data_IF_512424547245
#
_entry.id   IF_512424547245
#
_cell.length_a   1.000
_cell.length_b   1.000
_cell.length_c   1.000
_cell.angle_alpha   90.00
_cell.angle_beta   90.00
_cell.angle_gamma   90.00
#
_symmetry.space_group_name_H-M   'P 1'
#
loop_
_entity.id
_entity.type
_entity.pdbx_description
1 polymer ?
#
# COMPACT_ATOMS: atom_id res chain seq x y z
N UNK A 1 -23.14 16.73 -40.69
CA UNK A 1 -21.26 16.16 -41.39
C UNK A 1 -20.39 17.30 -42.10
N UNK A 2 -20.87 18.71 -41.92
CA UNK A 2 -19.53 19.84 -42.32
C UNK A 2 -18.79 19.71 -41.27
N UNK A 3 -19.24 19.60 -40.39
CA UNK A 3 -17.92 19.55 -39.01
C UNK A 3 -16.80 18.57 -39.35
N UNK A 4 -17.24 17.47 -39.28
CA UNK A 4 -16.18 16.39 -39.66
C UNK A 4 -15.09 15.85 -41.13
N UNK A 5 -16.07 16.76 -42.32
CA UNK A 5 -15.49 17.39 -43.60
C UNK A 5 -14.58 18.48 -43.38
N UNK A 6 -14.81 19.64 -42.48
CA UNK A 6 -13.81 20.76 -41.74
C UNK A 6 -12.49 19.84 -41.07
N UNK A 7 -12.88 19.52 -40.32
CA UNK A 7 -12.04 18.48 -39.28
C UNK A 7 -11.03 17.89 -40.48
N UNK A 8 -11.63 16.86 -40.97
CA UNK A 8 -10.70 16.31 -42.04
C UNK A 8 -9.57 16.73 -42.96
N UNK A 9 -10.09 18.27 -43.11
CA UNK A 9 -9.63 19.36 -44.55
C UNK A 9 -8.40 19.75 -43.63
N UNK A 10 -8.60 20.41 -42.97
CA UNK A 10 -7.66 21.13 -41.64
C UNK A 10 -6.70 19.88 -41.00
N UNK A 11 -6.90 19.01 -40.95
CA UNK A 11 -6.07 17.48 -40.79
C UNK A 11 -4.89 17.22 -41.88
N UNK A 12 -5.72 17.17 -43.08
CA UNK A 12 -5.09 17.28 -44.14
C UNK A 12 -4.24 18.29 -44.37
N UNK A 13 -4.19 19.40 -44.33
CA UNK A 13 -3.60 21.20 -44.45
C UNK A 13 -2.45 20.71 -43.23
N UNK A 14 -3.08 20.30 -42.13
CA UNK A 14 -1.86 20.06 -41.10
C UNK A 14 -0.69 19.13 -40.98
N UNK A 15 -0.86 17.96 -41.91
CA UNK A 15 -0.27 16.17 -41.97
C UNK A 15 0.92 17.02 -43.02
N UNK A 16 0.82 18.16 -43.79
CA UNK A 16 1.63 18.63 -44.62
C UNK A 16 3.68 19.46 -44.27
N UNK A 17 3.20 19.42 -42.64
CA UNK A 17 3.95 19.65 -42.35
C UNK A 17 5.26 18.59 -41.44
N UNK A 18 6.31 18.85 -42.11
CA UNK A 18 7.17 17.72 -41.35
C UNK A 18 6.96 17.61 -39.54
N UNK A 19 7.07 18.98 -38.92
CA UNK A 19 6.29 18.49 -37.73
C UNK A 19 5.06 18.21 -37.14
N UNK A 20 4.08 17.81 -37.54
CA UNK A 20 2.99 17.24 -37.68
C UNK A 20 3.76 15.92 -36.92
N UNK A 21 4.53 15.04 -38.13
CA UNK A 21 4.86 13.69 -37.93
C UNK A 21 5.95 13.64 -36.75
N UNK A 22 6.64 14.59 -36.14
CA UNK A 22 7.50 14.78 -35.39
C UNK A 22 6.74 14.48 -34.33
N UNK A 23 5.41 15.35 -33.98
CA UNK A 23 4.47 15.60 -32.89
C UNK A 23 3.77 14.20 -32.79
N UNK A 24 3.36 13.38 -33.94
CA UNK A 24 3.02 12.03 -33.99
C UNK A 24 3.99 11.29 -32.89
N UNK A 25 5.09 10.97 -33.19
CA UNK A 25 6.18 10.24 -32.98
C UNK A 25 6.15 10.47 -31.58
N UNK A 26 6.55 11.76 -31.17
CA UNK A 26 6.54 12.44 -29.46
C UNK A 26 5.10 11.71 -28.76
N UNK A 27 4.03 11.65 -29.57
CA UNK A 27 3.06 11.21 -28.86
C UNK A 27 3.18 9.57 -28.69
N UNK A 28 3.51 9.03 -29.38
CA UNK A 28 3.48 7.23 -29.47
C UNK A 28 4.43 7.16 -28.33
N UNK A 29 5.76 7.94 -28.51
CA UNK A 29 6.90 8.12 -27.44
C UNK A 29 6.50 7.81 -26.30
N UNK A 30 5.92 9.04 -26.00
CA UNK A 30 4.92 9.23 -24.40
C UNK A 30 3.75 8.54 -24.44
N UNK A 31 2.98 7.88 -25.24
CA UNK A 31 1.91 6.96 -24.80
C UNK A 31 2.75 5.48 -24.06
N UNK A 32 4.35 4.86 -25.21
CA UNK A 32 4.85 3.66 -24.75
C UNK A 32 5.44 4.12 -23.24
N UNK A 33 6.10 5.15 -22.92
CA UNK A 33 6.38 5.45 -21.48
C UNK A 33 5.36 4.95 -20.65
N UNK A 34 4.19 6.00 -20.94
CA UNK A 34 3.04 5.58 -19.93
C UNK A 34 2.89 3.78 -20.14
N UNK A 35 2.57 3.60 -20.89
CA UNK A 35 2.21 2.03 -21.12
C UNK A 35 3.02 1.13 -19.93
N UNK A 36 4.39 0.94 -20.70
CA UNK A 36 5.57 0.49 -20.46
C UNK A 36 6.30 0.70 -19.40
N UNK A 37 6.98 2.25 -19.04
CA UNK A 37 7.78 3.12 -17.34
C UNK A 37 6.41 2.75 -16.26
N UNK A 38 5.19 3.34 -16.42
CA UNK A 38 4.25 2.95 -15.21
C UNK A 38 4.01 1.64 -15.08
N UNK A 39 4.74 1.35 -13.91
CA UNK A 39 4.74 -0.13 -13.08
C UNK A 39 2.63 -0.25 -13.05
N UNK A 40 2.00 -1.10 -13.83
CA UNK A 40 0.78 -1.03 -13.76
C UNK A 40 0.24 -1.76 -12.44
N UNK A 41 0.77 -1.90 -11.52
CA UNK A 41 1.00 -2.39 -10.18
C UNK A 41 1.98 -1.66 -9.66
N UNK A 42 1.81 -0.38 -8.98
CA UNK A 42 2.46 0.11 -7.82
C UNK A 42 2.15 -0.88 -6.62
N UNK A 43 3.24 -1.94 -6.11
CA UNK A 43 3.20 -2.34 -5.17
C UNK A 43 3.28 -1.23 -4.11
N UNK A 44 2.17 -0.77 -3.76
CA UNK A 44 2.49 -0.11 -2.30
C UNK A 44 1.61 -0.90 -1.05
N UNK A 45 2.12 -1.97 -1.35
CA UNK A 45 1.85 -2.51 -0.13
C UNK A 45 2.93 -2.30 1.28
N UNK A 46 1.92 -1.58 2.37
CA UNK A 46 2.33 -1.37 3.08
C UNK A 46 2.59 -2.27 3.97
N UNK A 47 3.99 -2.60 5.12
CA UNK A 47 4.29 -3.29 6.18
C UNK A 47 3.41 -2.67 7.19
N UNK A 48 2.79 -3.06 8.25
CA UNK A 48 2.73 -2.41 9.52
C UNK A 48 2.23 -3.88 10.17
N UNK A 49 2.75 -2.86 11.40
CA UNK A 49 2.71 -3.75 12.56
C UNK A 49 1.71 -3.72 13.55
N UNK A 50 0.94 -4.93 14.00
CA UNK A 50 -0.10 -4.68 15.01
C UNK A 50 0.21 -5.48 16.55
N UNK A 51 -0.54 -4.73 17.30
CA UNK A 51 -0.81 -5.47 18.92
C UNK A 51 -1.99 -5.44 19.22
N UNK A 52 -2.63 -6.24 19.78
CA UNK A 52 -3.67 -5.97 20.54
C UNK A 52 -4.11 -6.27 21.79
N UNK A 53 -3.77 -5.48 22.63
CA UNK A 53 -4.07 -5.72 24.19
C UNK A 53 -5.48 -5.60 24.53
N UNK A 54 -6.19 -6.60 23.53
CA UNK A 54 -7.48 -6.79 23.90
C UNK A 54 -8.20 -8.45 24.16
N UNK A 55 -9.34 -8.31 25.29
CA UNK A 55 -10.04 -9.12 25.39
C UNK A 55 -10.16 -10.30 23.87
N UNK A 56 -10.07 -11.90 24.47
CA UNK A 56 -9.34 -12.51 23.08
C UNK A 56 -11.07 -12.47 22.37
N UNK A 57 -12.28 -12.39 22.72
CA UNK A 57 -13.26 -12.21 22.10
C UNK A 57 -13.25 -10.94 20.90
N UNK A 58 -12.47 -9.70 21.61
CA UNK A 58 -12.00 -8.75 21.03
C UNK A 58 -10.94 -9.22 19.66
N UNK A 59 -9.88 -9.68 19.67
CA UNK A 59 -9.20 -10.25 18.74
C UNK A 59 -9.65 -10.76 17.81
N UNK A 60 -10.50 -11.55 17.99
CA UNK A 60 -11.00 -12.70 17.26
C UNK A 60 -11.95 -11.96 16.51
N UNK A 61 -12.87 -10.87 16.38
CA UNK A 61 -13.24 -9.90 15.59
C UNK A 61 -12.50 -8.86 15.16
N UNK A 62 -11.26 -8.61 15.52
CA UNK A 62 -10.46 -8.00 14.89
C UNK A 62 -9.65 -8.37 13.55
N UNK A 63 -8.89 -9.68 14.08
CA UNK A 63 -8.51 -10.52 13.14
C UNK A 63 -9.26 -11.05 11.91
N UNK A 64 -10.60 -11.65 12.46
CA UNK A 64 -11.34 -12.19 11.39
C UNK A 64 -12.11 -10.74 10.48
N UNK A 65 -12.26 -9.75 10.81
CA UNK A 65 -12.53 -8.32 9.69
C UNK A 65 -11.16 -8.21 9.10
N UNK A 66 -9.98 -8.28 9.44
CA UNK A 66 -8.36 -8.02 8.50
C UNK A 66 -8.49 -9.91 7.66
N UNK A 67 -9.14 -10.65 7.79
CA UNK A 67 -8.96 -12.10 7.27
C UNK A 67 -9.97 -12.03 6.25
N UNK A 68 -11.39 -11.40 6.54
CA UNK A 68 -12.06 -10.86 5.00
C UNK A 68 -11.76 -10.44 3.91
N UNK A 69 -10.89 -9.33 3.94
CA UNK A 69 -9.98 -8.70 3.28
C UNK A 69 -9.09 -9.06 2.53
N UNK A 70 -8.43 -10.58 2.83
CA UNK A 70 -7.18 -11.07 2.87
C UNK A 70 -7.38 -11.68 1.19
N UNK A 71 -6.20 -11.84 0.87
CA UNK A 71 -6.41 -12.34 -0.65
C UNK A 71 -6.23 -13.94 -0.64
N UNK A 72 -5.55 -14.64 0.36
CA UNK A 72 -4.86 -16.07 0.37
C UNK A 72 -5.90 -16.77 1.14
N UNK A 73 -6.43 -15.92 2.15
CA UNK A 73 -7.45 -16.49 3.24
C UNK A 73 -6.58 -17.98 4.58
N UNK A 74 -5.34 -17.56 4.09
CA UNK A 74 -4.13 -18.27 5.40
C UNK A 74 -3.58 -17.43 6.02
N UNK A 75 -3.37 -17.45 7.31
CA UNK A 75 -2.73 -16.86 8.26
C UNK A 75 -1.18 -17.27 8.54
N UNK A 76 -0.18 -16.93 8.14
CA UNK A 76 1.26 -17.45 8.26
C UNK A 76 1.96 -17.10 9.46
N UNK A 77 2.28 -18.01 10.10
CA UNK A 77 3.15 -17.50 11.04
C UNK A 77 4.87 -17.68 10.79
N UNK A 78 5.34 -16.39 11.10
CA UNK A 78 6.56 -15.75 10.91
C UNK A 78 7.23 -15.63 12.13
N UNK A 79 9.05 -16.02 11.62
CA UNK A 79 9.88 -15.22 12.79
C UNK A 79 10.14 -13.77 12.22
N UNK A 80 10.11 -12.77 13.09
CA UNK A 80 10.82 -11.55 12.84
C UNK A 80 12.14 -11.17 13.40
N UNK A 81 13.35 -10.46 12.95
CA UNK A 81 14.22 -10.35 13.83
C UNK A 81 14.35 -8.57 13.68
N UNK A 82 14.51 -8.08 14.84
CA UNK A 82 15.07 -6.71 14.95
C UNK A 82 15.65 -6.34 15.82
N UNK A 83 16.44 -5.31 16.06
CA UNK A 83 17.41 -5.18 16.68
C UNK A 83 17.98 -6.19 17.80
N UNK A 84 18.45 -7.27 16.95
CA UNK A 84 19.28 -8.65 17.72
C UNK A 84 17.80 -9.14 18.55
N UNK A 85 16.49 -9.24 18.35
CA UNK A 85 15.67 -9.99 18.76
C UNK A 85 15.10 -10.53 17.83
N UNK A 86 14.18 -11.58 17.93
CA UNK A 86 13.25 -12.34 17.65
C UNK A 86 11.85 -12.28 17.84
N UNK A 87 11.01 -11.97 17.21
CA UNK A 87 9.53 -11.86 17.20
C UNK A 87 8.67 -12.86 16.83
N UNK A 88 7.96 -13.81 16.52
CA UNK A 88 7.07 -14.56 16.52
C UNK A 88 5.79 -13.26 15.71
N UNK A 89 5.09 -13.25 14.59
CA UNK A 89 4.22 -12.69 14.53
C UNK A 89 3.50 -13.48 13.06
N UNK A 90 2.01 -13.37 13.56
CA UNK A 90 1.10 -13.55 12.58
C UNK A 90 0.85 -13.00 11.58
N UNK A 91 1.32 -12.93 9.78
CA UNK A 91 1.21 -12.39 8.53
C UNK A 91 -0.04 -12.80 7.82
N UNK A 92 -0.59 -11.66 7.17
CA UNK A 92 -2.18 -11.42 6.81
C UNK A 92 -1.57 -10.78 5.43
N UNK A 93 -1.79 -11.06 4.45
CA UNK A 93 -1.58 -10.60 2.30
C UNK A 93 -2.66 -9.93 2.28
N UNK A 94 -2.87 -9.29 2.41
CA UNK A 94 -4.10 -8.19 1.78
C UNK A 94 -4.02 -7.62 0.36
N UNK A 95 -4.43 -7.24 -0.61
CA UNK A 95 -4.50 -5.96 -1.70
C UNK A 95 -3.14 -5.37 -1.41
N UNK A 96 -3.85 -4.52 -0.47
CA UNK A 96 -2.59 -3.13 -0.13
C UNK A 96 -1.71 -3.19 1.24
N UNK A 97 -1.70 -4.05 1.98
CA UNK A 97 -1.04 -4.34 3.15
C UNK A 97 -0.32 -5.47 3.46
N UNK A 98 0.77 -5.61 3.96
CA UNK A 98 1.22 -6.57 5.05
C UNK A 98 1.15 -6.68 6.32
N UNK A 99 0.32 -7.01 6.85
CA UNK A 99 0.23 -7.23 8.46
C UNK A 99 0.55 -8.33 9.06
N UNK A 100 1.30 -7.48 9.98
CA UNK A 100 2.06 -8.35 10.84
C UNK A 100 1.59 -8.13 12.26
N UNK A 101 0.86 -9.25 12.77
CA UNK A 101 0.37 -9.28 14.50
C UNK A 101 1.01 -9.87 15.47
N UNK A 102 1.67 -9.14 16.06
CA UNK A 102 2.61 -9.49 17.20
C UNK A 102 2.25 -9.65 18.41
N UNK A 103 2.81 -10.68 18.96
CA UNK A 103 2.60 -10.80 20.53
C UNK A 103 2.89 -9.54 21.68
N UNK A 104 3.28 -8.58 21.48
CA UNK A 104 3.68 -7.53 22.11
C UNK A 104 3.79 -6.20 21.87
N UNK A 105 3.25 -4.84 22.76
CA UNK A 105 3.88 -3.77 22.69
C UNK A 105 5.25 -3.28 21.91
N UNK A 106 6.01 -4.26 22.87
CA UNK A 106 7.57 -4.17 22.55
C UNK A 106 7.90 -4.02 21.27
N UNK A 107 7.53 -5.11 20.54
CA UNK A 107 7.53 -5.97 19.85
C UNK A 107 6.88 -5.06 18.37
N UNK A 108 6.15 -4.20 18.74
CA UNK A 108 5.45 -3.20 18.01
C UNK A 108 6.31 -2.20 17.60
N UNK A 109 6.84 -1.48 18.96
CA UNK A 109 7.72 -0.34 18.78
C UNK A 109 9.25 -0.61 18.45
N UNK A 110 9.71 -2.04 18.68
CA UNK A 110 11.02 -2.72 18.19
C UNK A 110 10.96 -2.65 16.26
N UNK A 111 10.42 -2.85 15.74
CA UNK A 111 9.86 -2.96 14.27
C UNK A 111 9.72 -2.21 13.79
N UNK A 112 8.74 -1.27 14.32
CA UNK A 112 8.23 0.06 13.65
C UNK A 112 9.83 0.79 13.51
N UNK A 113 10.63 0.88 14.30
CA UNK A 113 11.48 1.88 14.81
C UNK A 113 12.54 1.26 14.05
N UNK A 114 12.70 -0.49 13.60
CA UNK A 114 13.86 -0.99 12.91
C UNK A 114 13.66 -0.49 11.30
N UNK A 115 12.32 -1.14 11.21
CA UNK A 115 12.18 -0.98 9.66
C UNK A 115 11.38 0.80 9.31
N UNK A 116 11.18 1.17 9.85
CA UNK A 116 11.13 2.40 9.69
C UNK A 116 9.33 2.55 8.76
N UNK A 117 8.42 1.60 9.46
CA UNK A 117 6.82 1.75 8.86
C UNK A 117 6.23 1.87 10.02
N UNK A 118 4.89 1.74 10.07
CA UNK A 118 3.63 2.02 10.80
C UNK A 118 3.95 0.79 11.63
N UNK A 119 3.88 1.26 13.01
CA UNK A 119 3.12 -0.04 13.52
C UNK A 119 1.95 0.74 14.88
N UNK A 120 1.11 0.14 15.21
CA UNK A 120 -0.38 0.68 15.51
C UNK A 120 -0.09 -0.39 17.09
N UNK A 121 -0.65 -0.13 18.25
CA UNK A 121 -1.58 -0.97 19.26
C UNK A 121 -2.85 -0.46 19.92
N UNK A 122 -3.67 -1.66 20.14
CA UNK A 122 -5.27 -1.37 19.96
C UNK A 122 -5.53 -2.09 21.36
N UNK A 123 -6.34 -0.93 22.11
CA UNK A 123 -6.17 -1.17 23.49
C UNK A 123 -7.43 -1.05 24.09
N UNK A 124 -8.11 -2.17 25.02
CA UNK A 124 -9.15 -1.24 25.97
C UNK A 124 -9.04 -0.82 26.88
N UNK A 125 -9.58 0.35 27.16
CA UNK A 125 -9.78 0.74 28.93
C UNK A 125 -10.63 0.12 29.42
N UNK A 126 -10.59 0.50 30.84
CA UNK A 126 -11.05 0.22 32.17
C UNK A 126 -12.91 0.88 31.72
N UNK A 127 -12.60 1.78 31.09
CA UNK A 127 -13.76 2.41 30.56
C UNK A 127 -14.68 1.89 29.12
N UNK A 128 -14.37 0.53 28.78
CA UNK A 128 -14.74 -0.02 27.48
C UNK A 128 -14.04 0.42 26.70
N UNK A 129 -13.51 1.91 26.61
CA UNK A 129 -13.30 2.63 25.14
C UNK A 129 -12.15 2.02 24.52
N UNK A 130 -12.44 1.85 22.90
CA UNK A 130 -10.71 1.62 22.27
C UNK A 130 -9.90 2.55 21.98
N UNK A 131 -8.62 2.55 22.81
CA UNK A 131 -7.99 3.50 22.23
C UNK A 131 -6.82 3.08 21.02
N UNK A 132 -6.05 3.70 20.03
CA UNK A 132 -5.56 3.30 19.00
C UNK A 132 -4.06 4.61 19.37
N UNK A 133 -2.87 3.71 19.25
CA UNK A 133 -1.40 3.82 19.57
C UNK A 133 -0.73 3.47 18.53
N UNK A 134 -0.06 4.94 17.83
CA UNK A 134 0.25 4.44 16.46
C UNK A 134 1.85 5.07 16.76
N UNK A 135 2.93 4.32 16.07
CA UNK A 135 4.37 4.60 16.07
C UNK A 135 4.77 4.62 14.64
N UNK A 136 4.67 6.36 14.35
CA UNK A 136 4.91 6.88 12.59
C UNK A 136 6.45 6.90 12.40
N UNK A 137 7.55 5.85 12.80
CA UNK A 137 8.88 6.24 12.63
C UNK A 137 9.21 6.02 10.99
N UNK A 138 9.66 7.21 10.85
CA UNK A 138 9.66 7.27 8.97
C UNK A 138 9.54 8.70 8.07
N UNK A 139 8.53 9.37 9.19
CA UNK A 139 7.69 10.65 8.21
C UNK A 139 8.59 11.69 8.82
N UNK A 140 9.81 11.85 9.73
CA UNK A 140 10.42 13.17 9.79
C UNK A 140 11.53 13.26 9.12
N UNK A 141 10.93 13.85 8.42
CA UNK A 141 11.98 14.76 7.01
C UNK A 141 12.52 15.02 7.41
N UNK A 142 13.95 14.67 7.30
CA UNK A 142 15.36 15.41 7.57
C UNK A 142 15.45 16.21 5.56
#
# INVERSE_FOLDING_TARGET
MKLLSSFKKELILASRGFYFYVELIFALVILAVLLFAIPQNFSSTSTEYLYFDLPQEGIEIFTSQILVDDLDGESEMVEIEAGGKTFNAELIITDEREIYIVDSEEAVRALAYSEQVIGAVLELDDDNQLHYKYYLQGYEST
#
